data_IF_049610915742
#
_entry.id   IF_049610915742
#
_cell.length_a   1.000
_cell.length_b   1.000
_cell.length_c   1.000
_cell.angle_alpha   90.00
_cell.angle_beta   90.00
_cell.angle_gamma   90.00
#
_symmetry.space_group_name_H-M   'P 1'
#
loop_
_entity.id
_entity.type
_entity.pdbx_description
1 polymer ?
#
# COMPACT_ATOMS: atom_id res chain seq x y z
N UNK A 1 -31.32 -42.39 -43.75
CA UNK A 1 -30.96 -41.35 -42.60
C UNK A 1 -29.86 -41.09 -42.26
N UNK A 2 -28.53 -40.28 -42.59
CA UNK A 2 -27.65 -40.18 -41.70
C UNK A 2 -27.06 -38.70 -41.42
N UNK A 3 -28.03 -38.23 -40.22
CA UNK A 3 -28.26 -36.69 -40.32
C UNK A 3 -26.31 -36.46 -39.34
N UNK A 4 -25.87 -35.25 -40.51
CA UNK A 4 -24.53 -34.68 -40.37
C UNK A 4 -24.79 -33.89 -39.49
N UNK A 5 -24.19 -34.16 -38.12
CA UNK A 5 -23.00 -33.59 -37.27
C UNK A 5 -22.34 -32.59 -37.71
N UNK A 6 -22.68 -31.55 -38.37
CA UNK A 6 -21.61 -30.03 -38.61
C UNK A 6 -21.40 -29.06 -37.65
N UNK A 7 -20.35 -29.04 -37.05
CA UNK A 7 -19.24 -27.41 -36.65
C UNK A 7 -20.42 -26.54 -36.63
N UNK A 8 -20.44 -26.52 -35.12
CA UNK A 8 -20.64 -25.11 -33.96
C UNK A 8 -19.15 -24.93 -33.40
N UNK A 9 -18.19 -25.35 -34.03
CA UNK A 9 -16.88 -24.87 -33.55
C UNK A 9 -15.97 -24.10 -34.56
N UNK A 10 -16.39 -22.83 -34.57
CA UNK A 10 -15.89 -22.21 -35.66
C UNK A 10 -16.03 -20.49 -35.41
N UNK A 11 -16.68 -20.03 -34.12
CA UNK A 11 -16.89 -18.46 -33.58
C UNK A 11 -16.63 -18.33 -32.63
N UNK A 12 -15.14 -18.70 -31.67
CA UNK A 12 -14.72 -18.88 -30.30
C UNK A 12 -13.62 -18.19 -30.73
N UNK A 13 -13.19 -17.36 -31.86
CA UNK A 13 -11.97 -17.12 -32.41
C UNK A 13 -12.22 -15.38 -32.99
N UNK A 14 -11.71 -15.03 -32.71
CA UNK A 14 -11.52 -12.88 -33.54
C UNK A 14 -12.99 -11.87 -32.95
N UNK A 15 -12.62 -11.93 -31.36
CA UNK A 15 -13.33 -10.58 -30.60
C UNK A 15 -12.83 -10.89 -29.47
N UNK A 16 -11.62 -10.05 -28.56
CA UNK A 16 -11.28 -10.22 -27.65
C UNK A 16 -12.32 -10.16 -26.36
N UNK A 17 -12.72 -11.28 -25.99
CA UNK A 17 -13.68 -11.51 -25.14
C UNK A 17 -12.34 -11.13 -23.44
N UNK A 18 -12.41 -9.85 -23.27
CA UNK A 18 -11.93 -9.47 -21.79
C UNK A 18 -13.02 -10.53 -21.25
N UNK A 19 -12.36 -11.60 -20.25
CA UNK A 19 -13.00 -12.06 -19.32
C UNK A 19 -13.95 -11.42 -18.41
N UNK A 20 -15.24 -11.18 -18.52
CA UNK A 20 -15.99 -10.26 -17.34
C UNK A 20 -15.37 -10.51 -16.17
N UNK A 21 -14.70 -9.62 -15.54
CA UNK A 21 -14.41 -9.86 -14.10
C UNK A 21 -15.72 -11.18 -12.83
N UNK A 22 -14.95 -11.90 -12.55
CA UNK A 22 -15.51 -12.46 -11.50
C UNK A 22 -15.90 -12.02 -10.44
N UNK A 23 -17.16 -12.13 -10.28
CA UNK A 23 -17.93 -11.03 -8.84
C UNK A 23 -17.97 -11.78 -7.35
N UNK A 24 -17.42 -12.52 -6.44
CA UNK A 24 -17.80 -13.00 -5.73
C UNK A 24 -17.79 -12.49 -4.30
N UNK A 25 -18.35 -13.15 -3.48
CA UNK A 25 -18.85 -12.67 -1.92
C UNK A 25 -18.38 -13.76 -0.72
N UNK A 26 -18.24 -15.06 -0.99
CA UNK A 26 -17.76 -16.15 -0.44
C UNK A 26 -16.08 -15.80 -0.15
N UNK A 27 -15.34 -16.57 0.72
CA UNK A 27 -14.38 -17.08 0.87
C UNK A 27 -14.18 -18.40 -0.33
N UNK A 28 -14.96 -18.77 -0.67
CA UNK A 28 -14.63 -20.43 -1.80
C UNK A 28 -14.75 -20.03 -3.03
N UNK A 29 -15.62 -19.04 -3.39
CA UNK A 29 -16.12 -17.95 -4.40
C UNK A 29 -14.49 -17.80 -4.89
N UNK A 30 -14.55 -16.88 -4.25
CA UNK A 30 -12.76 -16.32 -4.16
C UNK A 30 -11.88 -16.97 -4.50
N UNK A 31 -11.61 -18.03 -3.59
CA UNK A 31 -10.37 -19.15 -3.43
C UNK A 31 -10.78 -19.63 -4.68
N UNK A 32 -11.53 -20.59 -5.46
CA UNK A 32 -11.34 -20.84 -7.12
C UNK A 32 -11.48 -20.02 -7.75
N UNK A 33 -11.93 -18.60 -8.12
CA UNK A 33 -11.77 -17.40 -9.12
C UNK A 33 -10.47 -16.83 -8.86
N UNK A 34 -9.55 -16.72 -8.04
CA UNK A 34 -8.41 -16.48 -7.63
C UNK A 34 -7.29 -17.75 -8.40
N UNK A 35 -7.53 -18.56 -7.91
CA UNK A 35 -6.87 -20.08 -8.33
C UNK A 35 -7.37 -20.74 -10.18
N UNK A 36 -8.20 -19.64 -10.74
CA UNK A 36 -8.97 -20.10 -12.52
C UNK A 36 -8.07 -18.72 -12.60
N UNK A 37 -7.51 -17.49 -12.26
CA UNK A 37 -6.84 -16.68 -12.96
C UNK A 37 -8.20 -15.24 -12.91
N UNK A 38 -7.33 -14.45 -13.79
CA UNK A 38 -8.60 -13.21 -14.41
C UNK A 38 -8.10 -12.44 -13.46
N UNK A 39 -9.44 -11.51 -13.61
CA UNK A 39 -9.82 -10.05 -13.06
C UNK A 39 -10.94 -10.70 -12.23
N UNK A 40 -10.70 -10.93 -10.73
CA UNK A 40 -11.48 -11.01 -9.49
C UNK A 40 -11.61 -9.84 -8.82
N UNK A 41 -13.52 -9.93 -8.57
CA UNK A 41 -14.23 -8.10 -8.49
C UNK A 41 -14.56 -8.93 -6.81
N UNK A 42 -14.15 -8.58 -4.83
CA UNK A 42 -14.78 -8.80 -4.18
C UNK A 42 -15.88 -7.83 -3.64
N UNK A 43 -16.93 -8.24 -3.96
CA UNK A 43 -17.76 -8.01 -3.52
C UNK A 43 -18.72 -7.64 -2.21
N UNK A 44 -17.90 -8.43 -1.35
CA UNK A 44 -18.39 -8.38 0.52
C UNK A 44 -16.91 -9.03 1.48
N UNK A 45 -17.02 -8.71 2.52
CA UNK A 45 -16.28 -8.60 2.94
C UNK A 45 -15.70 -10.66 3.13
N UNK A 46 -14.32 -10.94 3.50
CA UNK A 46 -14.07 -12.51 3.73
C UNK A 46 -13.80 -12.57 5.00
N UNK A 47 -14.31 -12.60 5.77
CA UNK A 47 -14.11 -12.46 7.52
C UNK A 47 -14.16 -14.16 8.03
N UNK A 48 -13.68 -13.90 8.67
CA UNK A 48 -13.46 -15.90 9.42
C UNK A 48 -12.90 -17.15 8.66
N UNK A 49 -12.39 -16.41 7.56
CA UNK A 49 -12.07 -17.32 6.46
C UNK A 49 -10.67 -18.80 7.33
N UNK A 50 -10.77 -19.97 7.24
CA UNK A 50 -9.92 -20.73 7.75
C UNK A 50 -8.50 -19.85 7.45
N UNK A 51 -7.45 -20.59 8.04
CA UNK A 51 -5.85 -20.09 7.79
C UNK A 51 -5.70 -20.98 6.67
N UNK A 52 -5.38 -20.53 4.98
CA UNK A 52 -5.15 -21.33 4.26
C UNK A 52 -4.13 -19.96 3.08
N UNK A 53 -3.45 -21.24 2.32
CA UNK A 53 -2.60 -20.63 1.30
C UNK A 53 -3.10 -21.02 0.11
N UNK A 54 -3.37 -20.02 -0.98
CA UNK A 54 -4.34 -19.81 -2.04
C UNK A 54 -2.67 -20.02 -3.32
N UNK A 55 -2.79 -21.33 -4.08
CA UNK A 55 -1.75 -21.30 -5.34
C UNK A 55 -2.36 -20.18 -6.30
N UNK A 56 -1.00 -19.36 -6.76
CA UNK A 56 -1.25 -18.53 -8.33
C UNK A 56 -0.39 -19.05 -9.21
N UNK A 57 -1.09 -19.65 -10.17
CA UNK A 57 -0.38 -20.20 -11.21
C UNK A 57 -0.61 -19.15 -12.59
N UNK A 58 -1.40 -18.36 -12.74
CA UNK A 58 -2.04 -17.71 -13.61
C UNK A 58 -1.95 -15.86 -13.10
N UNK A 59 -1.99 -15.59 -13.97
CA UNK A 59 -2.27 -13.83 -14.04
C UNK A 59 -3.56 -13.68 -13.08
N UNK A 60 -3.97 -12.91 -12.42
CA UNK A 60 -4.69 -11.83 -11.40
C UNK A 60 -4.82 -11.06 -10.73
N UNK A 61 -5.71 -10.27 -10.86
CA UNK A 61 -5.68 -9.01 -10.26
C UNK A 61 -6.91 -8.96 -9.43
N UNK A 62 -6.99 -8.93 -8.09
CA UNK A 62 -7.39 -8.85 -7.64
C UNK A 62 -8.08 -7.70 -6.61
N UNK A 63 -9.59 -6.75 -7.11
CA UNK A 63 -10.01 -6.04 -6.85
C UNK A 63 -11.14 -5.89 -5.78
N UNK A 64 -11.01 -4.74 -4.55
CA UNK A 64 -12.92 -4.47 -4.29
C UNK A 64 -13.62 -4.04 -4.77
N UNK A 65 -14.84 -4.46 -5.42
CA UNK A 65 -16.09 -3.64 -5.89
C UNK A 65 -16.03 -2.13 -5.51
N UNK A 66 -16.28 -1.64 -4.32
CA UNK A 66 -16.31 -0.74 -3.60
C UNK A 66 -15.81 -0.40 -2.58
N UNK A 67 -15.10 0.65 -2.15
CA UNK A 67 -14.76 1.22 -0.67
C UNK A 67 -13.49 0.35 -0.53
N UNK A 68 -12.61 0.05 0.42
CA UNK A 68 -11.87 -1.23 0.58
C UNK A 68 -12.86 -2.69 1.51
N UNK A 69 -12.39 -3.68 1.15
CA UNK A 69 -12.87 -5.12 1.18
C UNK A 69 -11.96 -5.65 2.10
N UNK A 70 -12.12 -6.35 3.03
CA UNK A 70 -11.88 -6.67 4.30
C UNK A 70 -11.44 -8.23 3.86
N UNK A 71 -10.60 -8.91 3.97
CA UNK A 71 -9.77 -10.39 3.90
C UNK A 71 -9.09 -10.71 5.53
N UNK A 72 -9.73 -11.87 5.89
CA UNK A 72 -9.26 -12.39 6.86
C UNK A 72 -8.59 -13.81 6.37
N UNK A 73 -7.40 -13.96 6.98
CA UNK A 73 -6.72 -14.99 7.14
C UNK A 73 -5.96 -16.03 5.65
N UNK A 74 -6.02 -14.87 4.47
CA UNK A 74 -5.84 -15.26 3.14
C UNK A 74 -4.48 -14.96 2.96
N UNK A 75 -3.20 -16.12 2.35
CA UNK A 75 -2.14 -15.99 2.00
C UNK A 75 -2.35 -16.35 0.64
N UNK A 76 -1.39 -16.06 0.12
CA UNK A 76 -0.74 -16.41 -1.72
C UNK A 76 0.39 -16.82 -1.72
N UNK A 77 0.64 -17.93 -2.57
CA UNK A 77 1.67 -18.84 -2.77
C UNK A 77 2.05 -18.67 -4.59
N UNK A 78 2.55 -17.59 -4.77
CA UNK A 78 3.08 -17.80 -6.27
C UNK A 78 3.89 -18.71 -6.70
N UNK A 79 3.42 -19.80 -7.72
CA UNK A 79 4.27 -20.96 -8.19
C UNK A 79 4.63 -21.35 -9.93
N UNK A 80 4.18 -20.08 -10.34
CA UNK A 80 4.30 -19.97 -11.80
C UNK A 80 4.59 -18.43 -12.04
N UNK A 81 5.50 -18.09 -13.30
CA UNK A 81 5.45 -16.80 -13.70
C UNK A 81 4.22 -15.78 -14.00
N UNK A 82 3.94 -14.90 -13.36
CA UNK A 82 2.30 -14.08 -13.48
C UNK A 82 2.35 -13.06 -13.06
N UNK A 83 1.28 -11.89 -13.54
CA UNK A 83 1.70 -10.76 -12.93
C UNK A 83 0.22 -10.91 -12.00
N UNK A 84 0.74 -10.10 -10.97
CA UNK A 84 -0.37 -10.16 -9.72
C UNK A 84 -0.60 -8.81 -9.73
N UNK A 85 -1.51 -8.46 -9.15
CA UNK A 85 -2.25 -7.16 -8.69
C UNK A 85 -3.15 -7.24 -7.48
N UNK A 86 -3.20 -6.76 -6.49
CA UNK A 86 -4.20 -6.89 -5.55
C UNK A 86 -4.76 -4.73 -5.31
N UNK A 87 -5.83 -4.51 -5.51
CA UNK A 87 -6.74 -3.29 -5.23
C UNK A 87 -7.95 -3.55 -3.70
N UNK A 88 -7.43 -2.39 -2.95
CA UNK A 88 -8.40 -1.96 -2.22
C UNK A 88 -8.67 -3.20 -0.98
N UNK A 89 -8.14 -4.10 -0.84
CA UNK A 89 -8.01 -5.06 0.05
C UNK A 89 -7.62 -4.53 1.64
N UNK A 90 -8.28 -4.56 2.21
CA UNK A 90 -7.36 -4.72 4.17
C UNK A 90 -7.50 -6.33 4.20
N UNK A 91 -6.07 -6.31 4.12
CA UNK A 91 -5.69 -7.89 4.19
C UNK A 91 -5.18 -8.43 5.43
N UNK A 92 -5.51 -8.76 6.27
CA UNK A 92 -5.14 -9.51 8.25
C UNK A 92 -5.37 -11.09 8.51
N UNK A 93 -4.20 -11.53 9.66
CA UNK A 93 -4.66 -12.75 9.59
C UNK A 93 -5.00 -12.65 11.23
N UNK A 94 -5.72 -13.15 11.60
CA UNK A 94 -7.08 -13.36 12.93
C UNK A 94 -6.40 -14.25 13.33
N UNK A 95 -5.84 -15.67 12.67
CA UNK A 95 -5.89 -17.46 13.23
C UNK A 95 -4.83 -17.10 14.31
N UNK A 96 -4.79 -17.72 15.09
CA UNK A 96 -4.03 -18.25 16.06
C UNK A 96 -3.24 -19.21 15.78
N UNK A 97 -3.41 -20.23 14.77
CA UNK A 97 -2.66 -21.19 14.24
C UNK A 97 -1.40 -20.62 13.37
N UNK A 98 0.18 -21.94 14.01
CA UNK A 98 1.45 -21.55 13.56
C UNK A 98 1.16 -21.60 11.49
N UNK A 99 0.46 -23.14 11.02
CA UNK A 99 0.46 -23.41 10.12
C UNK A 99 -0.61 -23.11 8.86
N UNK A 100 -0.44 -22.65 8.12
CA UNK A 100 1.12 -22.21 6.96
C UNK A 100 1.21 -21.28 8.14
N UNK A 101 2.82 -20.48 6.95
CA UNK A 101 3.07 -19.26 7.98
C UNK A 101 2.67 -18.24 7.36
N UNK A 102 2.20 -17.49 8.83
CA UNK A 102 1.58 -15.81 8.31
C UNK A 102 2.50 -15.10 7.27
N UNK A 103 2.29 -15.31 5.61
CA UNK A 103 3.45 -14.75 4.83
C UNK A 103 1.54 -13.92 4.51
N UNK A 104 1.90 -13.18 3.68
CA UNK A 104 0.61 -12.47 2.84
C UNK A 104 0.95 -12.94 1.70
N UNK A 105 1.93 -12.75 0.60
CA UNK A 105 2.65 -13.00 -0.99
C UNK A 105 4.03 -14.03 -0.52
N UNK A 106 3.48 -15.25 -0.27
CA UNK A 106 5.31 -16.27 -0.70
C UNK A 106 5.70 -16.38 -2.24
N UNK A 107 6.71 -16.19 -2.65
CA UNK A 107 7.20 -16.62 -3.79
C UNK A 107 8.23 -17.92 -3.40
N UNK A 108 8.02 -19.17 -3.54
CA UNK A 108 8.83 -19.90 -3.05
C UNK A 108 10.12 -19.87 -3.85
N UNK A 109 11.41 -20.73 -3.69
CA UNK A 109 12.93 -20.64 -4.22
C UNK A 109 12.93 -21.39 -5.45
N UNK A 110 11.98 -22.32 -5.82
CA UNK A 110 11.75 -22.99 -7.20
C UNK A 110 11.09 -22.07 -8.35
N UNK A 111 10.54 -20.73 -7.78
CA UNK A 111 10.04 -19.91 -8.88
C UNK A 111 10.77 -19.39 -9.68
N UNK A 112 11.18 -19.04 -10.73
CA UNK A 112 12.20 -18.42 -11.98
C UNK A 112 11.94 -17.18 -12.18
N UNK A 113 10.47 -16.61 -12.22
CA UNK A 113 10.16 -15.29 -12.59
C UNK A 113 8.47 -15.26 -12.16
N UNK A 114 8.95 -13.92 -11.70
CA UNK A 114 7.07 -13.36 -11.76
C UNK A 114 7.65 -12.27 -12.44
N UNK A 115 6.47 -11.97 -13.50
CA UNK A 115 6.45 -11.02 -14.53
C UNK A 115 6.23 -9.33 -13.81
N UNK A 116 5.38 -9.14 -12.60
CA UNK A 116 5.07 -8.28 -12.16
C UNK A 116 4.28 -8.21 -10.51
N UNK A 117 5.13 -7.82 -9.23
CA UNK A 117 3.48 -7.50 -8.73
C UNK A 117 3.23 -5.65 -8.11
N UNK A 118 2.02 -5.77 -8.21
CA UNK A 118 1.40 -4.39 -8.13
C UNK A 118 0.19 -4.70 -6.65
N UNK A 119 0.68 -3.71 -5.91
CA UNK A 119 -0.38 -3.26 -4.51
C UNK A 119 -0.67 -2.10 -4.33
N UNK A 120 -1.89 -1.52 -4.22
CA UNK A 120 -2.80 -0.36 -4.62
C UNK A 120 -3.86 -0.51 -3.71
N UNK A 121 -4.01 1.21 -3.05
CA UNK A 121 -5.25 1.30 -2.05
C UNK A 121 -5.12 0.37 -1.09
N UNK A 122 -4.30 -0.27 -0.68
CA UNK A 122 -4.45 -1.63 0.54
C UNK A 122 -4.17 -1.43 2.09
N UNK A 123 -4.85 -1.94 3.02
CA UNK A 123 -4.07 -2.25 4.29
C UNK A 123 -3.75 -3.67 4.21
N UNK A 124 -2.53 -3.85 5.03
CA UNK A 124 -2.09 -4.98 5.29
C UNK A 124 -1.43 -4.88 6.85
N UNK A 125 -2.01 -5.90 7.59
CA UNK A 125 -1.52 -5.88 9.18
C UNK A 125 -1.71 -7.75 9.60
N UNK A 126 -1.07 -7.91 10.78
CA UNK A 126 -1.74 -9.13 11.61
C UNK A 126 -0.54 -10.49 10.84
N UNK A 127 0.35 -10.12 10.28
CA UNK A 127 0.95 -11.01 9.38
C UNK A 127 2.14 -11.33 9.91
N UNK A 128 2.64 -12.02 10.83
CA UNK A 128 3.43 -12.59 12.04
C UNK A 128 5.04 -12.84 11.09
N UNK A 129 4.72 -12.74 9.98
CA UNK A 129 5.97 -13.31 9.12
C UNK A 129 5.95 -11.81 8.23
N UNK A 130 5.53 -11.87 7.28
CA UNK A 130 5.93 -10.62 6.36
C UNK A 130 4.73 -10.07 5.15
N UNK A 131 4.61 -9.46 4.54
CA UNK A 131 3.76 -9.14 4.01
C UNK A 131 4.09 -9.73 2.60
N UNK A 132 5.19 -9.60 2.42
CA UNK A 132 5.91 -10.11 0.55
C UNK A 132 7.66 -10.89 0.87
N UNK A 133 7.43 -11.87 0.60
CA UNK A 133 8.83 -12.70 0.62
C UNK A 133 8.99 -13.81 -0.18
N UNK A 134 10.76 -13.19 -0.85
CA UNK A 134 10.73 -14.19 -1.75
C UNK A 134 12.26 -14.41 -1.33
N UNK A 135 13.07 -15.71 -1.08
CA UNK A 135 14.21 -15.77 -0.53
C UNK A 135 14.84 -16.45 -1.81
N UNK A 136 14.71 -17.40 -3.08
CA UNK A 136 15.39 -17.74 -4.02
C UNK A 136 15.83 -16.48 -4.83
N UNK A 137 15.93 -17.37 -6.22
CA UNK A 137 16.48 -16.39 -7.19
C UNK A 137 15.48 -15.43 -8.24
N UNK A 138 14.14 -15.45 -7.61
CA UNK A 138 13.21 -15.61 -8.80
C UNK A 138 13.10 -13.87 -8.92
N UNK A 139 13.65 -13.92 -11.28
CA UNK A 139 13.67 -12.37 -11.49
C UNK A 139 12.29 -11.76 -11.64
N UNK A 140 12.61 -10.54 -10.70
CA UNK A 140 11.09 -9.46 -10.69
C UNK A 140 11.26 -8.50 -10.81
N UNK A 141 10.85 -8.23 -12.59
CA UNK A 141 11.24 -7.26 -13.15
C UNK A 141 10.49 -5.69 -12.34
N UNK A 142 9.09 -6.00 -12.09
CA UNK A 142 8.56 -4.93 -11.26
C UNK A 142 7.85 -4.96 -10.02
N UNK A 143 7.86 -4.20 -9.25
CA UNK A 143 7.38 -4.47 -7.69
C UNK A 143 6.67 -2.76 -7.67
N UNK A 144 5.31 -2.80 -7.44
CA UNK A 144 5.09 -1.62 -7.11
C UNK A 144 3.95 -1.39 -5.82
N UNK A 145 3.98 -0.70 -5.14
CA UNK A 145 3.09 -0.26 -4.08
C UNK A 145 2.79 1.25 -3.91
N UNK A 146 1.18 1.17 -4.01
CA UNK A 146 1.01 2.52 -3.72
C UNK A 146 -0.11 3.15 -2.69
N UNK A 147 -0.51 3.75 -2.16
CA UNK A 147 -1.04 4.43 -1.21
C UNK A 147 -2.06 3.29 0.03
N UNK A 148 -0.93 2.19 -0.10
CA UNK A 148 -0.64 1.31 0.99
C UNK A 148 -0.49 1.39 2.28
N UNK A 149 -0.96 0.75 3.37
CA UNK A 149 -0.91 0.86 4.96
C UNK A 149 -0.47 -0.59 5.36
N UNK A 150 1.01 -0.83 5.91
CA UNK A 150 1.68 -1.83 6.52
C UNK A 150 1.92 -2.09 7.73
N UNK A 151 1.29 -2.54 8.76
CA UNK A 151 1.22 -2.52 10.38
C UNK A 151 1.37 -3.68 10.73
N UNK A 152 2.14 -3.48 11.86
CA UNK A 152 1.93 -4.73 13.28
C UNK A 152 2.10 -6.16 12.21
N UNK A 153 3.11 -6.15 11.66
CA UNK A 153 3.81 -6.86 11.31
C UNK A 153 5.25 -7.88 11.78
N UNK A 154 5.56 -8.78 11.48
CA UNK A 154 7.05 -9.63 11.71
C UNK A 154 7.18 -10.37 13.62
N UNK A 155 5.63 -9.85 14.18
CA UNK A 155 5.33 -10.11 15.82
C UNK A 155 5.93 -11.34 15.99
N UNK A 156 6.25 -12.28 14.87
CA UNK A 156 6.47 -14.02 14.91
C UNK A 156 7.87 -13.89 14.67
N UNK A 157 8.52 -13.58 13.98
CA UNK A 157 9.95 -13.02 13.37
C UNK A 157 10.43 -12.25 13.00
N UNK A 158 11.02 -11.40 13.97
CA UNK A 158 11.20 -9.61 13.77
C UNK A 158 12.89 -9.51 13.03
N UNK A 159 13.45 -10.98 12.62
CA UNK A 159 14.35 -10.78 11.73
C UNK A 159 14.24 -10.82 10.40
N UNK A 160 12.66 -10.74 9.79
CA UNK A 160 12.10 -10.60 8.77
C UNK A 160 12.09 -9.22 8.66
N UNK A 161 12.14 -8.38 7.49
CA UNK A 161 11.78 -7.09 6.76
C UNK A 161 9.88 -7.36 6.44
N UNK A 162 8.99 -6.60 6.43
CA UNK A 162 7.83 -6.60 5.72
C UNK A 162 7.58 -7.20 4.28
N UNK A 163 9.08 -6.48 3.60
CA UNK A 163 8.70 -6.86 2.57
C UNK A 163 10.54 -7.32 2.19
N UNK A 164 10.58 -9.18 1.81
CA UNK A 164 11.85 -9.61 2.31
C UNK A 164 12.19 -10.41 0.88
N UNK A 165 12.98 -10.08 0.69
CA UNK A 165 13.36 -10.16 -0.66
C UNK A 165 14.68 -10.95 -1.06
N UNK A 166 15.45 -11.58 -0.07
CA UNK A 166 16.69 -12.23 0.08
C UNK A 166 17.38 -12.15 -1.12
N UNK A 167 17.46 -13.02 -2.04
CA UNK A 167 18.00 -13.43 -3.32
C UNK A 167 17.08 -13.03 -4.46
N UNK A 168 16.17 -12.29 -4.39
CA UNK A 168 14.95 -11.86 -5.57
C UNK A 168 15.81 -10.59 -6.51
N UNK A 169 15.61 -11.07 -7.78
CA UNK A 169 16.66 -10.17 -8.92
C UNK A 169 15.47 -8.94 -9.19
N UNK A 170 15.32 -7.88 -8.51
CA UNK A 170 14.49 -6.83 -8.97
C UNK A 170 15.04 -5.86 -9.73
N UNK A 171 14.67 -5.81 -10.92
CA UNK A 171 14.81 -4.79 -11.65
C UNK A 171 14.64 -3.35 -11.08
N UNK A 172 12.93 -3.08 -10.50
CA UNK A 172 12.70 -2.29 -10.32
C UNK A 172 11.59 -2.11 -8.91
N UNK A 173 11.19 -1.16 -8.43
CA UNK A 173 10.71 -0.98 -7.31
C UNK A 173 10.63 0.47 -6.83
N UNK A 174 8.69 0.16 -6.81
CA UNK A 174 8.72 2.05 -6.34
C UNK A 174 7.45 1.93 -5.64
N UNK A 175 7.78 2.49 -4.50
CA UNK A 175 6.67 3.06 -3.32
C UNK A 175 6.02 4.39 -3.67
N UNK A 176 4.93 4.70 -3.59
CA UNK A 176 4.25 6.38 -3.27
C UNK A 176 2.69 6.15 -2.64
N UNK A 177 3.01 7.05 -1.62
CA UNK A 177 2.41 7.16 -0.72
C UNK A 177 2.15 5.72 0.63
N UNK A 178 3.06 5.15 0.84
CA UNK A 178 3.27 4.07 1.51
C UNK A 178 3.28 4.48 2.74
N UNK A 179 2.94 3.43 3.89
CA UNK A 179 3.08 3.69 5.75
C UNK A 179 3.32 2.06 6.01
N UNK A 180 4.84 2.40 6.73
CA UNK A 180 5.08 0.89 7.21
C UNK A 180 4.74 1.57 8.65
N UNK A 181 4.02 0.94 9.45
CA UNK A 181 4.16 1.35 11.28
C UNK A 181 4.11 -0.05 12.06
N UNK A 182 5.02 0.26 13.10
CA UNK A 182 5.03 -0.92 14.34
C UNK A 182 5.03 -2.37 13.40
N UNK A 183 6.19 -2.31 12.41
CA UNK A 183 6.67 -3.60 12.11
C UNK A 183 7.46 -3.73 13.23
N UNK A 184 7.78 -5.18 13.73
CA UNK A 184 9.08 -5.45 14.67
C UNK A 184 10.24 -5.69 13.96
N UNK A 185 9.96 -5.84 12.89
CA UNK A 185 10.86 -6.52 11.16
C UNK A 185 10.92 -4.65 10.76
N UNK A 186 12.09 -4.98 9.87
CA UNK A 186 11.89 -3.68 8.64
C UNK A 186 11.36 -3.71 7.83
N UNK A 187 11.73 -2.43 6.90
CA UNK A 187 10.67 -2.50 6.10
C UNK A 187 10.98 -2.96 4.67
N UNK A 188 11.99 -3.16 4.20
CA UNK A 188 12.53 -4.25 2.67
C UNK A 188 13.93 -4.42 3.14
N UNK A 189 13.84 -5.18 2.34
CA UNK A 189 15.44 -6.14 2.36
C UNK A 189 15.82 -6.88 1.46
N UNK A 190 16.90 -6.68 0.47
CA UNK A 190 17.52 -7.47 -0.52
C UNK A 190 19.06 -7.79 -0.03
N UNK A 191 19.42 -8.68 -0.81
CA UNK A 191 20.43 -9.01 -0.72
C UNK A 191 21.54 -9.44 -1.93
N UNK A 192 20.32 -9.33 -2.96
CA UNK A 192 20.83 -9.65 -4.50
C UNK A 192 21.86 -8.82 -4.50
N UNK A 193 23.47 -8.68 -4.84
CA UNK A 193 24.32 -7.96 -5.18
C UNK A 193 24.43 -7.67 -6.98
N UNK A 194 23.82 -8.59 -7.76
CA UNK A 194 24.33 -8.98 -8.85
C UNK A 194 23.30 -8.08 -10.36
N UNK A 195 22.02 -8.12 -9.17
CA UNK A 195 20.97 -7.35 -10.46
C UNK A 195 20.88 -5.76 -9.85
N UNK A 196 21.35 -4.64 -11.06
CA UNK A 196 21.02 -3.53 -10.74
C UNK A 196 19.46 -3.61 -10.53
N UNK A 197 19.16 -2.04 -9.11
CA UNK A 197 17.70 -2.11 -9.15
C UNK A 197 17.47 -0.42 -9.36
N UNK A 198 16.47 0.00 -10.38
CA UNK A 198 16.15 1.35 -9.89
C UNK A 198 14.73 1.69 -8.70
N UNK A 199 15.51 1.99 -7.52
CA UNK A 199 14.42 2.20 -6.53
C UNK A 199 13.91 3.50 -6.03
N UNK A 200 13.02 3.75 -5.84
CA UNK A 200 12.21 4.81 -5.61
C UNK A 200 11.32 4.99 -4.80
N UNK A 201 11.06 5.89 -3.86
CA UNK A 201 10.13 5.78 -2.57
C UNK A 201 9.65 7.53 -2.87
N UNK A 202 8.06 7.63 -2.77
CA UNK A 202 8.05 9.00 -2.38
C UNK A 202 6.53 9.23 -1.21
N UNK A 203 6.85 10.22 -0.90
CA UNK A 203 5.67 10.53 0.33
C UNK A 203 5.74 8.77 0.86
N UNK A 204 6.40 8.51 1.30
CA UNK A 204 6.84 7.17 2.23
C UNK A 204 7.22 7.16 3.32
N UNK A 205 6.80 6.69 4.95
CA UNK A 205 6.85 6.81 6.10
C UNK A 205 6.74 5.79 6.74
N UNK A 206 7.95 5.28 7.69
CA UNK A 206 8.38 4.10 8.04
C UNK A 206 8.15 4.62 9.50
N UNK A 207 7.23 4.12 10.53
CA UNK A 207 6.99 4.66 12.22
C UNK A 207 7.11 3.78 12.54
N UNK A 208 8.65 3.63 13.52
CA UNK A 208 8.43 2.11 14.78
C UNK A 208 8.67 1.29 14.21
N UNK A 209 9.50 1.16 13.22
CA UNK A 209 9.70 -0.32 12.46
C UNK A 209 11.31 -0.30 13.10
N UNK A 210 11.45 -1.71 13.09
CA UNK A 210 12.44 -2.37 12.65
C UNK A 210 13.03 -2.42 14.44
N UNK A 211 12.12 -2.60 15.42
CA UNK A 211 12.17 -2.29 16.43
C UNK A 211 11.45 -4.31 17.03
N UNK A 212 12.40 -5.11 16.91
CA UNK A 212 12.51 -6.25 18.02
C UNK A 212 12.50 -5.75 19.52
N UNK A 213 11.41 -6.68 20.21
CA UNK A 213 12.61 -6.71 21.68
C UNK A 213 13.41 -7.26 22.06
N UNK A 214 13.99 -6.92 23.31
CA UNK A 214 15.57 -7.04 23.53
C UNK A 214 16.38 -8.46 23.50
N UNK A 215 14.98 -9.54 23.02
CA UNK A 215 15.48 -10.79 23.24
C UNK A 215 16.12 -11.33 21.99
N UNK A 216 15.55 -10.70 21.01
CA UNK A 216 15.63 -10.89 19.38
C UNK A 216 17.41 -10.40 18.90
N UNK A 217 18.11 -11.19 18.97
CA UNK A 217 19.40 -10.95 17.90
C UNK A 217 19.34 -10.74 16.69
N UNK A 218 18.37 -9.92 15.86
CA UNK A 218 18.11 -10.13 14.53
C UNK A 218 17.23 -8.83 14.06
N UNK A 219 17.14 -7.39 14.77
CA UNK A 219 16.88 -6.12 14.33
C UNK A 219 17.67 -5.79 13.16
N UNK A 220 16.64 -6.05 11.99
CA UNK A 220 17.05 -5.34 10.99
C UNK A 220 16.94 -3.87 10.41
N UNK A 221 18.13 -3.70 9.72
CA UNK A 221 18.28 -2.34 8.79
C UNK A 221 16.61 -1.72 8.43
N UNK A 222 15.97 -0.32 8.56
CA UNK A 222 14.59 -0.61 7.84
C UNK A 222 14.65 -0.79 6.37
N UNK A 223 15.64 -0.65 5.60
CA UNK A 223 15.80 -1.08 4.40
C UNK A 223 17.44 -1.30 4.48
N UNK A 224 17.59 -2.30 4.05
CA UNK A 224 18.95 -3.18 3.64
C UNK A 224 18.80 -3.60 1.93
N UNK A 225 20.10 -3.11 1.36
CA UNK A 225 20.79 -3.79 0.00
C UNK A 225 21.95 -4.07 -0.10
N UNK A 226 21.91 -5.23 -0.68
CA UNK A 226 23.28 -5.17 -1.02
C UNK A 226 24.38 -4.76 -1.91
N UNK A 227 25.43 -4.49 -2.02
CA UNK A 227 26.02 -3.33 -2.99
C UNK A 227 26.10 -3.42 -4.47
N UNK A 228 25.89 -2.71 -4.94
CA UNK A 228 25.47 -2.61 -6.61
C UNK A 228 25.86 -1.14 -7.00
N UNK A 229 27.27 -1.30 -7.97
CA UNK A 229 27.29 0.03 -8.01
C UNK A 229 26.35 0.75 -9.57
N UNK A 230 25.50 -0.06 -10.24
CA UNK A 230 24.79 0.29 -11.14
C UNK A 230 23.26 0.97 -11.04
N UNK A 231 23.32 0.69 -9.40
CA UNK A 231 21.78 0.41 -9.62
C UNK A 231 21.25 2.09 -8.57
N UNK A 232 20.28 2.95 -8.57
CA UNK A 232 20.12 4.17 -8.67
C UNK A 232 18.83 3.96 -7.06
N UNK A 233 18.68 4.74 -6.48
CA UNK A 233 18.33 5.12 -5.05
C UNK A 233 18.06 6.46 -4.79
N UNK A 234 16.20 6.27 -5.21
CA UNK A 234 15.45 7.91 -4.97
C UNK A 234 14.63 7.83 -3.83
N UNK A 235 14.93 8.68 -2.70
CA UNK A 235 14.16 9.24 -1.72
C UNK A 235 13.35 10.49 -1.54
N UNK A 236 12.21 10.58 -2.04
CA UNK A 236 11.50 12.02 -2.19
C UNK A 236 10.55 12.17 -0.88
N UNK A 237 10.99 13.54 -0.25
CA UNK A 237 9.33 13.61 0.68
C UNK A 237 9.11 12.53 1.76
N UNK A 238 9.92 11.82 2.00
CA UNK A 238 9.78 10.47 2.89
C UNK A 238 9.94 10.98 4.46
N UNK A 239 9.64 10.85 5.36
CA UNK A 239 9.59 10.11 6.68
C UNK A 239 9.76 9.31 7.27
N UNK A 240 11.03 9.09 7.85
CA UNK A 240 11.86 7.49 8.56
C UNK A 240 12.27 7.73 10.26
N UNK A 241 11.63 7.28 10.41
CA UNK A 241 11.80 6.95 12.01
C UNK A 241 12.11 6.08 12.88
N UNK A 242 13.07 5.59 14.09
CA UNK A 242 13.17 4.62 14.57
C UNK A 242 12.33 4.62 15.64
N UNK A 243 12.30 3.41 16.59
CA UNK A 243 11.85 3.74 17.73
C UNK A 243 11.86 4.43 18.64
N UNK A 244 10.70 4.57 19.78
CA UNK A 244 10.50 5.63 20.80
C UNK A 244 10.78 4.64 22.00
N UNK A 245 10.95 3.26 21.64
CA UNK A 245 10.66 2.62 22.87
C UNK A 245 11.76 1.80 23.91
N UNK A 246 13.00 1.96 23.07
CA UNK A 246 14.28 0.87 23.58
C UNK A 246 15.40 1.95 23.55
N UNK A 247 16.04 2.05 24.99
CA UNK A 247 17.28 2.73 24.50
C UNK A 247 18.56 1.71 24.55
N UNK A 248 18.34 0.61 24.26
CA UNK A 248 19.34 -0.40 24.15
C UNK A 248 19.73 -1.05 23.06
N UNK A 249 19.24 -0.41 21.60
CA UNK A 249 19.98 -1.22 20.55
C UNK A 249 20.76 -0.33 19.47
N UNK A 250 22.26 -0.70 19.03
CA UNK A 250 22.44 0.14 18.42
C UNK A 250 22.23 -0.07 16.53
N UNK A 251 22.00 0.93 15.76
CA UNK A 251 22.19 0.97 14.49
C UNK A 251 20.31 0.76 13.79
N UNK A 252 19.44 1.20 14.08
CA UNK A 252 18.74 1.45 13.06
C UNK A 252 19.01 2.10 11.81
N UNK A 253 19.49 1.79 10.67
CA UNK A 253 20.04 2.59 9.82
C UNK A 253 18.84 2.46 8.61
N UNK A 254 19.03 2.76 7.39
CA UNK A 254 19.23 2.74 5.78
C UNK A 254 20.23 2.33 5.76
N UNK A 255 20.28 1.26 5.62
CA UNK A 255 21.65 0.55 4.82
C UNK A 255 22.08 0.31 3.39
N UNK A 256 21.95 1.27 2.40
CA UNK A 256 21.86 1.13 0.99
C UNK A 256 23.97 0.75 0.83
N UNK A 257 24.32 -0.77 0.63
CA UNK A 257 25.46 -0.84 0.47
C UNK A 257 26.17 -0.55 -0.66
N UNK A 258 25.84 0.12 -1.57
CA UNK A 258 26.11 0.78 -2.83
C UNK A 258 27.87 1.23 -2.32
N UNK A 259 28.87 0.54 -2.76
CA UNK A 259 30.00 1.39 -2.90
C UNK A 259 30.20 2.28 -4.04
N UNK A 260 29.32 2.40 -4.61
CA UNK A 260 29.24 3.69 -6.15
C UNK A 260 27.88 3.71 -6.14
N UNK A 261 26.74 3.84 -6.30
CA UNK A 261 25.60 3.63 -6.77
C UNK A 261 25.20 5.31 -6.43
N UNK A 262 24.40 5.34 -7.52
CA UNK A 262 23.48 7.16 -7.08
C UNK A 262 22.34 7.38 -5.99
N UNK A 263 22.68 7.87 -5.62
CA UNK A 263 21.57 8.50 -4.16
C UNK A 263 20.99 9.73 -4.41
N UNK A 264 19.95 10.13 -4.58
CA UNK A 264 18.92 10.95 -4.93
C UNK A 264 17.80 11.27 -3.77
N UNK A 265 18.18 12.12 -2.54
CA UNK A 265 17.49 12.86 -1.47
C UNK A 265 17.16 13.92 -1.54
N UNK A 266 15.37 13.60 -1.36
CA UNK A 266 15.11 15.42 -1.25
C UNK A 266 13.99 15.24 -0.67
N UNK A 267 14.45 16.42 0.16
CA UNK A 267 13.03 17.21 1.21
C UNK A 267 12.51 15.57 2.08
N UNK A 268 13.46 14.97 2.84
CA UNK A 268 12.93 14.08 3.61
C UNK A 268 13.77 13.79 5.20
N UNK A 269 13.46 13.40 6.21
CA UNK A 269 13.55 13.40 7.24
C UNK A 269 13.87 12.30 7.37
N UNK A 270 14.82 11.63 8.98
CA UNK A 270 15.28 10.64 9.65
C UNK A 270 15.79 11.30 10.40
N UNK A 271 14.49 10.28 11.33
CA UNK A 271 14.78 10.85 12.86
C UNK A 271 15.45 9.36 14.15
N UNK A 272 16.26 9.60 14.84
CA UNK A 272 16.98 8.64 15.25
C UNK A 272 17.36 7.21 14.62
N UNK A 273 17.81 7.10 13.46
CA UNK A 273 17.65 6.52 12.21
C UNK A 273 19.36 6.75 11.60
N UNK A 274 20.24 5.87 12.00
CA UNK A 274 21.49 6.60 11.10
C UNK A 274 21.37 5.75 9.31
N UNK A 275 21.64 6.90 8.64
CA UNK A 275 21.78 6.76 7.35
C UNK A 275 23.10 6.23 7.05
N UNK A 276 23.34 5.03 7.10
CA UNK A 276 24.52 4.36 6.50
C UNK A 276 24.70 4.27 4.75
N UNK A 277 25.06 4.78 4.08
CA UNK A 277 25.78 4.73 2.72
C UNK A 277 27.31 4.00 2.81
N UNK A 278 27.46 3.05 2.49
CA UNK A 278 28.67 2.28 2.55
C UNK A 278 29.48 2.80 1.32
N UNK A 279 29.33 3.95 1.04
CA UNK A 279 30.21 4.64 0.07
C UNK A 279 31.13 5.40 0.91
N UNK A 280 32.83 4.85 0.62
CA UNK A 280 34.04 5.40 1.50
C UNK A 280 33.67 6.99 2.13
N UNK A 281 33.44 7.35 3.47
CA UNK A 281 33.21 8.25 4.22
C UNK A 281 34.04 9.49 3.38
N UNK A 282 35.36 9.36 3.18
CA UNK A 282 35.52 10.45 2.23
C UNK A 282 34.78 11.26 1.03
N UNK A 283 34.25 10.76 0.36
CA UNK A 283 33.49 11.15 -0.88
C UNK A 283 31.86 11.84 -1.05
N UNK A 284 31.10 10.95 -0.26
CA UNK A 284 29.81 11.33 -0.14
C UNK A 284 29.26 11.44 0.88
N UNK A 285 28.91 12.50 1.27
CA UNK A 285 28.13 12.53 2.93
C UNK A 285 26.84 12.87 2.38
N UNK A 286 26.04 12.11 2.41
CA UNK A 286 24.34 12.64 2.26
C UNK A 286 23.61 12.88 3.31
N UNK A 287 23.61 14.29 3.25
CA UNK A 287 23.12 14.95 4.42
C UNK A 287 21.15 15.55 4.45
N UNK A 288 20.30 14.24 4.88
CA UNK A 288 18.89 14.37 4.83
C UNK A 288 18.79 15.87 5.41
N UNK A 289 18.04 16.63 3.97
CA UNK A 289 17.55 17.84 4.12
C UNK A 289 17.13 18.72 5.45
N UNK A 290 16.09 17.55 6.23
CA UNK A 290 15.38 17.80 7.12
C UNK A 290 16.14 17.60 8.54
N UNK A 291 16.36 18.17 9.39
CA UNK A 291 16.05 17.98 10.78
C UNK A 291 15.44 17.95 12.21
N UNK A 292 14.71 17.04 12.24
CA UNK A 292 14.02 17.71 13.77
C UNK A 292 14.73 16.50 14.87
N UNK A 293 14.52 17.76 16.14
CA UNK A 293 15.16 17.19 17.09
C UNK A 293 14.09 16.57 18.15
N UNK A 294 12.93 16.62 18.28
CA UNK A 294 11.45 15.94 18.60
C UNK A 294 10.97 15.61 17.54
N UNK A 295 10.33 14.15 17.58
CA UNK A 295 9.10 13.89 16.82
C UNK A 295 8.43 12.54 18.06
N UNK A 296 6.97 13.08 17.94
CA UNK A 296 5.89 12.09 18.53
C UNK A 296 4.81 11.55 17.56
N UNK A 297 4.47 10.05 17.93
CA UNK A 297 3.61 10.16 17.25
C UNK A 297 2.27 9.35 18.17
N UNK A 298 1.09 9.74 17.76
CA UNK A 298 -0.14 9.68 18.20
C UNK A 298 -0.93 8.45 16.93
N UNK A 299 -1.16 7.54 17.69
CA UNK A 299 -1.44 6.34 16.40
C UNK A 299 -2.96 6.40 16.63
N UNK A 300 -3.40 7.02 17.68
CA UNK A 300 -5.10 6.94 17.42
C UNK A 300 -5.55 7.82 16.49
N UNK A 301 -4.90 9.20 16.74
CA UNK A 301 -5.08 10.72 16.02
C UNK A 301 -4.49 10.40 14.39
N UNK A 302 -4.02 9.17 14.19
CA UNK A 302 -3.13 9.12 13.17
C UNK A 302 -2.34 10.70 12.84
N UNK A 303 -1.98 10.89 13.82
CA UNK A 303 -0.87 12.25 13.78
C UNK A 303 0.48 12.57 14.50
N UNK A 304 1.57 13.19 13.61
CA UNK A 304 3.13 12.92 13.92
C UNK A 304 2.97 14.26 14.24
N UNK A 305 3.66 14.58 15.12
CA UNK A 305 4.46 16.16 15.41
C UNK A 305 5.98 15.91 15.39
N UNK A 306 6.69 17.26 15.36
CA UNK A 306 7.98 17.43 14.80
C UNK A 306 8.56 18.71 15.77
N UNK A 307 9.75 18.90 16.37
CA UNK A 307 10.50 20.06 16.69
C UNK A 307 11.66 20.25 15.56
N UNK A 308 11.09 21.27 15.04
CA UNK A 308 10.57 22.00 14.62
C UNK A 308 9.12 21.92 14.00
N UNK A 309 7.73 21.97 14.56
CA UNK A 309 6.70 22.19 13.78
C UNK A 309 6.60 22.51 12.15
N UNK A 310 7.41 23.36 11.48
CA UNK A 310 7.26 23.72 10.45
C UNK A 310 8.13 22.64 9.15
N UNK A 311 8.08 21.42 9.21
CA UNK A 311 8.48 20.37 9.16
C UNK A 311 7.17 19.67 8.64
N UNK A 312 6.92 20.03 7.18
CA UNK A 312 5.40 19.53 6.75
C UNK A 312 5.66 18.70 5.47
N UNK A 313 4.42 18.58 4.56
CA UNK A 313 4.41 17.78 3.54
C UNK A 313 5.76 16.77 3.23
N UNK A 314 5.97 15.81 4.14
CA UNK A 314 6.72 14.72 3.81
C UNK A 314 5.79 13.41 4.54
N UNK A 315 6.45 11.96 4.41
CA UNK A 315 5.81 11.18 5.01
C UNK A 315 4.17 10.99 4.10
N UNK A 316 3.58 9.79 3.49
CA UNK A 316 2.43 9.35 3.42
C UNK A 316 1.38 9.72 4.50
N UNK A 317 0.49 10.50 3.26
CA UNK A 317 -0.73 10.70 4.02
C UNK A 317 -1.92 10.15 4.87
N UNK A 318 -1.13 8.92 5.31
CA UNK A 318 -2.01 7.95 6.32
C UNK A 318 -1.89 9.46 7.74
N UNK A 319 -0.76 9.65 8.10
CA UNK A 319 -0.66 9.83 9.25
C UNK A 319 -0.09 11.87 8.99
N UNK A 320 -1.25 12.37 9.77
CA UNK A 320 -1.01 13.65 9.91
C UNK A 320 0.20 14.33 9.92
N UNK A 321 0.70 15.34 9.66
CA UNK A 321 2.47 16.18 10.05
C UNK A 321 2.16 17.34 10.33
N UNK A 322 2.81 17.60 11.92
CA UNK A 322 1.78 18.88 12.45
C UNK A 322 0.82 19.54 12.01
N UNK A 323 -0.57 18.61 12.08
CA UNK A 323 -1.88 19.16 11.47
C UNK A 323 -1.89 19.17 10.14
N UNK A 324 -1.19 19.01 9.37
CA UNK A 324 -1.03 19.07 7.79
C UNK A 324 -0.91 17.53 7.47
N UNK A 325 -1.75 16.98 6.65
CA UNK A 325 -2.21 15.72 5.96
C UNK A 325 -1.44 16.10 4.71
N UNK A 326 -0.05 15.27 4.26
CA UNK A 326 0.38 14.97 2.61
C UNK A 326 -0.19 14.33 2.14
N UNK A 327 -1.30 15.08 1.60
CA UNK A 327 -1.64 14.60 -0.08
C UNK A 327 -3.11 14.18 -0.12
N UNK A 328 -3.93 14.20 -0.67
CA UNK A 328 -5.46 13.65 -0.32
C UNK A 328 -5.46 12.07 -0.09
N UNK A 329 -5.76 11.77 1.33
CA UNK A 329 -6.48 10.46 1.21
C UNK A 329 -7.44 9.97 -0.15
N UNK A 330 -7.37 9.32 -0.85
CA UNK A 330 -8.70 9.05 -1.53
C UNK A 330 -9.33 8.10 -0.44
N UNK A 331 -10.33 8.62 0.35
CA UNK A 331 -10.92 8.00 1.12
C UNK A 331 -11.62 7.50 -0.38
N UNK A 332 -12.00 6.26 -0.02
CA UNK A 332 -13.36 5.68 -1.33
C UNK A 332 -14.83 6.22 -0.30
N UNK A 333 -14.76 7.53 -0.64
CA UNK A 333 -16.24 8.07 -0.45
C UNK A 333 -16.90 6.59 -1.58
N UNK A 334 -17.32 5.82 -0.92
CA UNK A 334 -19.08 5.05 -1.64
C UNK A 334 -19.51 6.34 -1.48
N UNK A 335 -19.89 7.09 -2.61
CA UNK A 335 -20.38 8.18 -2.14
C UNK A 335 -21.74 7.74 -2.13
N UNK A 336 -21.89 8.24 -1.12
CA UNK A 336 -23.55 8.02 -0.54
C UNK A 336 -24.63 9.06 -1.54
N UNK A 337 -23.66 10.44 -1.85
CA UNK A 337 -24.66 11.34 -3.06
C UNK A 337 -24.00 11.00 -4.10
N UNK A 338 -24.75 11.35 -5.12
CA UNK A 338 -24.66 11.51 -6.71
C UNK A 338 -24.90 13.24 -6.74
N UNK A 339 -24.56 13.88 -7.94
CA UNK A 339 -24.76 14.91 -8.41
C UNK A 339 -24.81 15.09 -10.16
N UNK A 340 -25.86 15.39 -9.74
CA UNK A 340 -26.84 15.79 -11.65
C UNK A 340 -26.32 17.29 -11.78
N UNK A 341 -26.88 17.31 -13.31
CA UNK A 341 -26.72 19.15 -13.71
C UNK A 341 -27.67 19.90 -12.52
N UNK A 342 -28.34 19.35 -11.96
CA UNK A 342 -29.33 20.40 -11.08
C UNK A 342 -29.41 20.12 -9.68
N UNK A 343 -29.02 18.74 -9.23
CA UNK A 343 -29.61 18.28 -7.57
C UNK A 343 -28.24 17.88 -7.27
N UNK A 344 -28.28 17.52 -5.65
CA UNK A 344 -26.95 16.94 -5.17
C UNK A 344 -27.90 15.79 -4.53
N UNK A 345 -28.02 14.46 -4.77
CA UNK A 345 -28.91 13.58 -3.91
C UNK A 345 -28.08 12.23 -3.19
N UNK A 346 -28.43 12.21 -2.22
CA UNK A 346 -27.42 10.89 -1.41
C UNK A 346 -29.09 10.83 -0.20
N UNK A 347 -28.71 9.43 0.49
CA UNK A 347 -29.76 8.72 1.42
C UNK A 347 -28.90 9.51 2.86
N UNK A 348 -29.86 9.68 3.63
CA UNK A 348 -29.89 9.86 4.93
C UNK A 348 -29.06 10.81 5.49
N UNK A 349 -28.93 12.09 4.95
CA UNK A 349 -28.31 13.25 4.81
C UNK A 349 -28.34 14.29 6.37
N UNK A 350 -27.75 14.38 6.97
CA UNK A 350 -27.35 15.78 8.04
C UNK A 350 -28.04 17.13 7.57
N UNK A 351 -26.26 17.22 6.83
CA UNK A 351 -26.10 18.19 6.31
C UNK A 351 -25.41 18.04 4.79
N UNK A 352 -26.26 19.23 3.54
CA UNK A 352 -25.13 19.27 2.43
C UNK A 352 -24.89 20.57 2.93
N UNK A 353 -23.33 21.16 2.53
CA UNK A 353 -23.02 22.36 2.45
C UNK A 353 -21.99 22.43 1.00
N UNK A 354 -22.31 23.25 -0.57
CA UNK A 354 -21.67 23.77 -1.39
C UNK A 354 -20.56 24.79 -1.02
N UNK A 355 -19.38 24.80 -0.99
CA UNK A 355 -18.40 25.79 -1.51
C UNK A 355 -17.81 26.08 -2.82
N UNK A 356 -17.36 27.39 -3.03
CA UNK A 356 -17.19 27.81 -3.99
C UNK A 356 -15.42 27.31 -4.19
N UNK A 357 -15.13 27.61 -5.35
CA UNK A 357 -13.41 26.40 -4.99
C UNK A 357 -12.79 27.04 -4.38
N UNK A 358 -12.88 28.55 -3.64
CA UNK A 358 -12.08 29.75 -3.06
C UNK A 358 -12.51 28.85 -1.47
N UNK A 359 -13.66 28.05 -0.83
CA UNK A 359 -13.50 27.58 0.03
C UNK A 359 -14.75 28.21 0.73
N UNK A 360 -15.32 29.43 0.25
CA UNK A 360 -16.19 30.13 0.53
C UNK A 360 -18.14 29.35 0.24
N UNK A 361 -18.89 28.79 1.34
CA UNK A 361 -20.01 28.64 1.45
C UNK A 361 -21.07 28.95 0.66
N UNK A 362 -21.62 28.82 -0.41
CA UNK A 362 -22.68 29.15 -1.11
C UNK A 362 -24.20 28.68 -1.06
N UNK A 363 -24.02 27.75 -0.72
CA UNK A 363 -25.10 26.78 -0.23
C UNK A 363 -25.37 26.08 0.91
N UNK A 364 -26.19 26.11 1.71
CA UNK A 364 -26.33 25.23 2.67
C UNK A 364 -27.98 24.35 2.95
N UNK A 365 -27.98 23.45 3.23
CA UNK A 365 -29.14 22.68 3.54
C UNK A 365 -29.09 21.63 4.50
N UNK A 366 -29.89 21.37 5.42
CA UNK A 366 -29.66 20.20 6.47
C UNK A 366 -31.07 19.65 6.30
N UNK A 367 -30.28 17.94 7.28
CA UNK A 367 -32.05 17.20 7.36
C UNK A 367 -33.19 16.80 5.70
N UNK A 368 -31.92 17.45 4.50
CA UNK A 368 -32.70 16.93 3.06
C UNK A 368 -32.32 15.61 2.55
N UNK A 369 -33.49 15.42 1.56
CA UNK A 369 -32.24 14.24 0.68
C UNK A 369 -31.83 15.05 -0.49
N UNK A 370 -31.73 15.99 -1.19
CA UNK A 370 -31.92 16.49 -1.78
C UNK A 370 -31.51 17.97 -1.41
N UNK A 371 -30.39 18.91 -2.46
CA UNK A 371 -30.15 20.09 -2.24
C UNK A 371 -30.30 20.44 -3.82
N UNK A 372 -31.23 21.45 -4.52
CA UNK A 372 -31.53 21.89 -5.62
C UNK A 372 -30.20 23.09 -5.92
N UNK A 373 -29.35 22.63 -7.11
CA UNK A 373 -27.78 23.22 -7.52
C UNK A 373 -28.26 24.00 -8.93
N UNK A 374 -29.22 24.42 -9.07
CA UNK A 374 -29.44 24.86 -10.40
C UNK A 374 -29.49 26.23 -10.81
N UNK A 375 -29.73 26.55 -9.48
CA UNK A 375 -29.44 28.36 -8.97
C UNK A 375 -27.87 28.56 -9.56
N UNK A 376 -27.10 27.65 -9.31
CA UNK A 376 -25.47 28.01 -9.46
C UNK A 376 -25.19 28.42 -10.84
N UNK A 377 -24.15 29.32 -10.84
CA UNK A 377 -23.67 30.31 -11.41
C UNK A 377 -22.01 28.91 -12.29
N UNK A 378 -22.26 28.98 -14.06
CA UNK A 378 -21.21 28.30 -14.50
C UNK A 378 -20.15 27.97 -13.49
N UNK A 379 -18.95 27.11 -13.23
CA UNK A 379 -17.72 26.79 -12.42
C UNK A 379 -17.43 25.93 -11.85
N UNK A 380 -16.36 25.38 -10.77
CA UNK A 380 -16.17 24.95 -10.05
C UNK A 380 -16.39 24.37 -8.70
N UNK A 381 -16.58 23.98 -8.07
CA UNK A 381 -17.54 23.83 -6.82
C UNK A 381 -17.01 22.79 -6.39
N UNK A 382 -16.87 22.58 -4.42
CA UNK A 382 -17.03 21.70 -3.49
C UNK A 382 -17.74 21.37 -3.01
N UNK A 383 -18.37 19.77 -2.97
CA UNK A 383 -19.64 19.48 -2.17
C UNK A 383 -19.34 18.39 -1.05
N UNK A 384 -19.83 19.46 0.03
CA UNK A 384 -19.51 18.43 1.13
C UNK A 384 -21.12 17.78 1.50
N UNK A 385 -21.23 16.24 1.51
CA UNK A 385 -22.34 15.86 2.62
C UNK A 385 -22.07 15.27 3.56
N UNK A 386 -22.13 15.34 5.13
CA UNK A 386 -22.38 14.93 6.04
C UNK A 386 -24.36 14.17 6.44
N UNK A 387 -23.70 12.75 6.54
CA UNK A 387 -25.00 12.00 6.64
C UNK A 387 -24.92 11.86 8.11
N UNK A 388 -26.37 11.13 8.38
CA UNK A 388 -26.93 10.94 9.91
C UNK A 388 -25.64 9.89 11.14
N UNK A 389 -25.53 8.83 10.49
CA UNK A 389 -24.40 8.16 10.96
C UNK A 389 -22.78 9.26 11.13
N UNK A 390 -22.60 9.92 10.85
CA UNK A 390 -21.50 10.82 11.11
C UNK A 390 -20.83 10.71 10.14
N UNK A 391 -20.74 10.24 8.92
CA UNK A 391 -19.71 10.17 8.04
C UNK A 391 -19.83 11.08 6.92
N UNK A 392 -18.91 11.96 6.22
CA UNK A 392 -18.80 13.03 5.98
C UNK A 392 -18.17 12.67 4.82
N UNK A 393 -18.83 13.00 3.33
CA UNK A 393 -18.06 13.19 1.71
C UNK A 393 -17.93 14.11 1.21
N UNK A 394 -17.07 14.49 0.38
CA UNK A 394 -16.68 15.69 -0.36
C UNK A 394 -16.02 15.38 -1.56
N UNK A 395 -16.76 16.01 -2.66
CA UNK A 395 -16.71 15.92 -4.32
C UNK A 395 -17.02 17.43 -5.07
N UNK A 396 -15.84 17.38 -5.82
CA UNK A 396 -15.94 18.11 -6.90
C UNK A 396 -16.60 17.78 -7.72
N UNK A 397 -17.26 19.25 -8.24
CA UNK A 397 -18.49 18.93 -9.23
C UNK A 397 -18.07 20.25 -10.09
N UNK A 398 -18.88 20.27 -11.88
CA UNK A 398 -18.43 21.45 -12.52
C UNK A 398 -19.88 21.68 -12.78
N UNK A 399 -20.23 22.86 -13.18
CA UNK A 399 -20.89 23.55 -13.39
C UNK A 399 -21.27 23.86 -14.93
N UNK A 400 -21.82 23.29 -15.57
CA UNK A 400 -21.41 23.38 -17.29
C UNK A 400 -22.71 24.58 -17.61
#
# INVERSE_FOLDING_TARGET
>A
MKQKITFILCLLLIGGLRLNAVEVSTFADFKAAVEAGGDVVVAADLENATLSSITLTKDVNISAKSGRVKMDNVLFSIESDINFSMKGIIAFCSSEEKTPSKILVNIPANVAKVSSLTVEDCEVYDYTICFLKALGETEIPTISVKNTVVHDLNTGNPANAAIMLQKAKVSKATFYNVTFYRCQGGGYYSNDATTPIDFSMEKVSFIDCGDADAGFAGSKDIINFAANASSKYTLKDCLISGSYTNKAFSFKSVRLRATTGKFTITNSLSYKVNVYALANPATELYTMPLTATALTVDYDKKAITTTPATIKGIGSSYFSLNGAITGIMQENLTSDFYITDSEVVSKEISDITVYAISGTPVMEQRDVNNLSIASLNKGIYLVKVATKDGKTSIKKFIKK
#
